data_IF_190459413852
#
_entry.id   IF_190459413852
#
_cell.length_a   1.000
_cell.length_b   1.000
_cell.length_c   1.000
_cell.angle_alpha   90.00
_cell.angle_beta   90.00
_cell.angle_gamma   90.00
#
_symmetry.space_group_name_H-M   'P 1'
#
loop_
_entity.id
_entity.type
_entity.pdbx_description
1 polymer ?
#
# COMPACT_ATOMS: atom_id res chain seq x y z
N UNK A 1 11.95 -15.56 -1.86
CA UNK A 1 11.94 -15.26 0.08
C UNK A 1 11.71 -13.29 -0.26
N UNK A 2 12.95 -12.96 -0.59
CA UNK A 2 12.59 -11.15 -0.06
C UNK A 2 11.32 -10.49 -1.07
N UNK A 3 10.77 -10.88 -2.39
CA UNK A 3 10.00 -10.35 -2.85
C UNK A 3 8.32 -10.85 -2.08
N UNK A 4 8.45 -11.74 -1.54
CA UNK A 4 7.40 -11.71 -0.70
C UNK A 4 7.49 -10.98 0.79
N UNK A 5 8.19 -10.61 1.82
CA UNK A 5 9.08 -9.98 2.34
C UNK A 5 7.96 -8.79 2.08
N UNK A 6 8.93 -8.11 0.63
CA UNK A 6 8.18 -6.62 0.72
C UNK A 6 6.66 -6.63 -0.55
N UNK A 7 6.04 -7.37 -0.62
CA UNK A 7 5.04 -7.93 -0.65
C UNK A 7 3.86 -7.51 0.74
N UNK A 8 4.19 -8.05 1.43
CA UNK A 8 4.14 -7.85 3.09
C UNK A 8 4.42 -6.95 3.47
N UNK A 9 5.43 -6.17 3.90
CA UNK A 9 5.80 -4.95 3.86
C UNK A 9 4.24 -3.93 3.38
N UNK A 10 4.21 -4.13 1.99
CA UNK A 10 3.34 -3.25 1.33
C UNK A 10 1.65 -3.33 1.87
N UNK A 11 1.66 -4.55 2.18
CA UNK A 11 0.24 -4.84 3.09
C UNK A 11 -0.05 -4.39 4.50
N UNK A 12 0.87 -4.52 4.78
CA UNK A 12 1.22 -4.15 6.53
C UNK A 12 1.32 -2.67 6.34
N UNK A 13 2.24 -1.78 5.37
CA UNK A 13 2.28 -0.32 5.32
C UNK A 13 0.84 0.21 5.12
N UNK A 14 -0.24 -0.34 3.92
CA UNK A 14 -1.49 -0.03 3.65
C UNK A 14 -1.86 -0.45 4.47
N UNK A 15 -2.60 -1.23 5.23
CA UNK A 15 -4.07 -1.43 6.77
C UNK A 15 -2.99 -0.50 7.52
N UNK A 16 -1.86 -0.30 8.51
CA UNK A 16 -1.54 0.20 9.48
C UNK A 16 -2.11 1.78 8.81
N UNK A 17 -1.73 2.25 7.96
CA UNK A 17 -2.38 3.58 7.63
C UNK A 17 -3.64 4.15 7.23
N UNK A 18 -4.48 2.62 6.80
CA UNK A 18 -5.90 2.69 6.50
C UNK A 18 -6.51 2.48 7.78
N UNK A 19 -5.73 1.67 9.00
CA UNK A 19 -6.66 1.65 10.43
C UNK A 19 -6.09 2.97 11.21
N UNK A 20 -4.95 3.51 11.26
CA UNK A 20 -4.53 4.84 11.97
C UNK A 20 -5.87 5.91 11.24
N UNK A 21 -5.97 6.12 10.16
CA UNK A 21 -7.05 7.18 9.61
C UNK A 21 -8.63 6.80 9.30
N UNK A 22 -8.40 5.73 9.41
CA UNK A 22 -10.32 5.48 9.25
C UNK A 22 -10.64 5.29 10.86
N UNK A 23 -10.08 4.65 11.62
CA UNK A 23 -10.30 4.44 12.88
C UNK A 23 -10.26 4.75 14.36
N UNK A 24 -8.66 5.68 13.91
CA UNK A 24 -7.96 6.71 15.15
C UNK A 24 -7.96 8.02 14.73
N UNK A 25 -8.81 8.38 13.71
CA UNK A 25 -8.89 9.97 14.08
C UNK A 25 -8.19 10.32 13.38
N UNK A 26 -7.03 9.58 12.93
CA UNK A 26 -5.82 10.51 12.24
C UNK A 26 -5.87 11.38 10.77
N UNK A 27 -4.78 12.35 10.73
CA UNK A 27 -5.13 13.19 9.50
C UNK A 27 -4.65 12.29 8.53
N UNK A 28 -4.76 12.18 7.12
CA UNK A 28 -4.39 11.27 6.60
C UNK A 28 -2.42 11.35 6.24
N UNK A 29 -2.45 12.74 6.76
CA UNK A 29 -0.54 12.97 6.29
C UNK A 29 0.04 11.94 7.42
N UNK A 30 -0.65 12.21 8.56
CA UNK A 30 0.00 11.88 10.52
C UNK A 30 -0.22 10.58 10.29
N UNK A 31 -1.33 9.93 9.81
CA UNK A 31 -1.81 7.99 9.44
C UNK A 31 -0.28 8.01 8.93
N UNK A 32 0.00 8.34 7.41
CA UNK A 32 0.89 7.60 6.45
C UNK A 32 2.42 8.45 7.17
N UNK A 33 2.46 9.43 7.72
CA UNK A 33 3.96 9.92 8.30
C UNK A 33 4.90 9.57 9.07
N UNK A 34 3.82 9.08 10.18
CA UNK A 34 4.69 8.57 11.22
C UNK A 34 4.91 7.28 11.72
N UNK A 35 4.06 6.29 10.76
CA UNK A 35 4.64 4.87 10.99
C UNK A 35 5.74 4.93 9.55
N UNK A 36 5.78 5.62 8.81
CA UNK A 36 6.93 5.36 7.73
C UNK A 36 8.04 6.14 8.34
N UNK A 37 7.82 7.16 8.87
CA UNK A 37 9.45 8.00 9.70
C UNK A 37 9.66 6.50 10.64
N UNK A 38 8.79 5.76 11.52
CA UNK A 38 8.71 4.92 12.51
C UNK A 38 9.85 3.79 11.51
N UNK A 39 9.65 3.16 10.65
CA UNK A 39 10.18 2.01 9.99
C UNK A 39 11.38 2.64 9.24
N UNK A 40 11.24 3.83 8.80
CA UNK A 40 12.28 4.19 7.93
C UNK A 40 13.94 4.59 9.36
N UNK A 41 13.40 4.89 10.30
CA UNK A 41 14.48 5.24 11.63
C UNK A 41 14.72 4.02 11.93
N UNK A 42 13.65 2.74 12.15
CA UNK A 42 14.12 1.39 12.58
C UNK A 42 15.51 1.52 11.79
N UNK A 43 15.35 0.78 10.35
CA UNK A 43 16.43 0.14 9.48
C UNK A 43 17.57 1.17 9.35
N UNK A 44 17.17 2.62 9.68
CA UNK A 44 18.42 3.79 9.63
C UNK A 44 19.49 2.99 10.95
N UNK A 45 18.88 3.07 12.45
CA UNK A 45 19.61 2.41 13.44
C UNK A 45 20.17 1.20 13.38
N UNK A 46 19.76 0.63 12.73
CA UNK A 46 20.06 -1.01 13.09
C UNK A 46 20.15 -1.66 11.54
N UNK A 47 21.93 -0.90 11.11
CA UNK A 47 21.55 -1.66 9.50
C UNK A 47 22.02 -3.11 9.18
N UNK A 48 22.12 -3.76 9.99
CA UNK A 48 22.58 -5.15 10.34
C UNK A 48 22.14 -5.96 9.88
N UNK A 49 20.47 -5.92 10.68
CA UNK A 49 19.45 -6.72 10.35
C UNK A 49 18.77 -7.47 9.56
N UNK A 50 18.95 -6.80 8.66
CA UNK A 50 18.59 -7.76 7.07
C UNK A 50 19.72 -7.73 5.92
N UNK A 51 19.05 -7.93 4.81
CA UNK A 51 20.11 -7.87 3.55
C UNK A 51 20.07 -6.51 3.08
N UNK A 52 20.88 -5.80 2.19
CA UNK A 52 21.10 -4.50 1.95
C UNK A 52 20.07 -4.27 1.09
N UNK A 53 19.61 -5.18 0.46
CA UNK A 53 18.26 -4.91 -0.46
C UNK A 53 16.92 -4.80 -0.21
N UNK A 54 16.78 -5.44 0.95
CA UNK A 54 15.51 -5.28 1.71
C UNK A 54 15.56 -4.17 2.83
N UNK A 55 16.74 -3.95 2.99
CA UNK A 55 17.14 -2.52 4.03
C UNK A 55 16.80 -1.31 3.14
N UNK A 56 16.68 -0.73 2.14
CA UNK A 56 16.65 -0.01 1.40
C UNK A 56 15.00 0.16 0.86
N UNK A 57 14.76 -1.29 0.31
CA UNK A 57 13.15 -1.46 0.06
C UNK A 57 12.34 -1.04 0.46
N UNK A 58 12.16 -1.71 1.67
CA UNK A 58 11.27 -1.53 2.88
C UNK A 58 10.85 -0.46 3.14
N UNK A 59 11.54 0.67 3.51
CA UNK A 59 10.90 1.60 3.55
C UNK A 59 10.09 2.66 2.80
N UNK A 60 10.85 2.53 1.24
CA UNK A 60 10.08 2.73 0.47
C UNK A 60 9.07 2.20 -0.15
N UNK A 61 8.73 1.04 -0.01
CA UNK A 61 7.53 0.24 -0.21
C UNK A 61 6.42 0.65 0.94
N UNK A 62 6.99 0.75 2.35
CA UNK A 62 6.09 0.98 3.09
C UNK A 62 5.35 2.42 3.04
N UNK A 63 6.48 3.74 3.06
CA UNK A 63 5.90 4.58 2.20
C UNK A 63 4.75 4.79 1.58
N UNK A 64 5.41 4.12 0.31
CA UNK A 64 4.64 3.96 -1.12
C UNK A 64 3.34 2.90 -0.65
N UNK A 65 3.15 2.14 0.00
CA UNK A 65 1.65 1.92 0.34
C UNK A 65 1.20 2.02 1.60
N UNK A 66 1.23 3.16 2.11
CA UNK A 66 0.81 4.21 3.18
C UNK A 66 -0.06 5.05 2.61
N UNK A 67 0.14 5.32 1.42
CA UNK A 67 -0.18 6.43 0.14
C UNK A 67 -2.05 5.12 -0.19
N UNK A 68 -1.50 4.40 -0.50
CA UNK A 68 -2.86 3.14 -0.74
C UNK A 68 -3.67 2.78 0.97
N UNK A 69 -3.33 3.50 1.94
CA UNK A 69 -3.94 3.39 3.05
C UNK A 69 -4.71 4.30 3.23
N UNK A 70 -4.12 5.56 3.17
CA UNK A 70 -4.60 6.99 3.01
C UNK A 70 -6.61 7.29 2.22
N UNK A 71 -6.70 6.28 1.40
CA UNK A 71 -8.17 5.90 1.00
C UNK A 71 -9.74 5.82 2.16
N UNK A 72 -10.47 6.63 2.71
CA UNK A 72 -11.40 6.58 3.08
C UNK A 72 -12.45 5.37 2.94
N UNK A 73 -12.68 4.92 4.10
CA UNK A 73 -13.78 3.91 3.91
C UNK A 73 -14.69 3.70 3.09
N UNK A 74 -15.34 5.17 2.77
CA UNK A 74 -16.39 5.29 2.52
C UNK A 74 -15.98 4.70 0.40
N UNK A 75 -15.22 4.57 -0.30
CA UNK A 75 -14.32 4.30 -1.26
C UNK A 75 -13.97 3.17 -1.21
N UNK A 76 -13.10 2.51 -0.20
CA UNK A 76 -13.16 0.94 0.14
C UNK A 76 -13.55 0.26 1.42
N UNK A 77 -14.62 0.18 1.47
CA UNK A 77 -15.71 -0.58 2.32
C UNK A 77 -15.03 -1.42 3.14
N UNK A 78 -14.44 -2.49 2.27
CA UNK A 78 -13.87 -3.86 2.87
C UNK A 78 -12.45 -3.73 2.91
N UNK A 79 -11.78 -4.22 3.98
CA UNK A 79 -10.15 -4.94 3.93
C UNK A 79 -9.52 -5.36 3.39
N UNK A 80 -10.66 -6.23 2.80
CA UNK A 80 -9.48 -6.84 1.68
C UNK A 80 -9.73 -6.55 0.73
N UNK A 81 -10.43 -5.35 0.25
CA UNK A 81 -9.56 -4.58 -0.60
C UNK A 81 -8.50 -3.66 -0.47
N UNK A 82 -8.08 -3.00 0.52
CA UNK A 82 -6.97 -2.29 1.69
C UNK A 82 -6.06 -3.71 1.01
N UNK A 83 -5.93 -4.92 1.66
CA UNK A 83 -4.60 -5.89 1.32
C UNK A 83 -4.56 -5.96 -0.14
N UNK A 84 -5.68 -6.24 -1.33
CA UNK A 84 -5.46 -6.44 -2.52
C UNK A 84 -4.71 -5.08 -3.44
N UNK A 85 -4.63 -3.84 -2.63
CA UNK A 85 -4.32 -2.82 -2.92
C UNK A 85 -2.90 -2.59 -2.46
N UNK A 86 -2.64 -2.84 -1.53
CA UNK A 86 -1.57 -2.90 -0.96
C UNK A 86 -0.53 -4.23 -1.67
N UNK A 87 -0.79 -5.20 -1.85
CA UNK A 87 -0.40 -6.09 -2.29
C UNK A 87 -0.11 -5.89 -4.16
N UNK A 88 -0.92 -5.44 -5.08
CA UNK A 88 -1.15 -4.87 -6.51
C UNK A 88 -0.01 -3.68 -6.55
N UNK A 89 0.06 -2.34 -5.65
CA UNK A 89 1.02 -1.51 -4.99
C UNK A 89 2.30 -2.13 -5.23
N UNK A 90 2.52 -2.86 -4.34
CA UNK A 90 3.84 -3.80 -4.22
C UNK A 90 4.30 -4.65 -4.98
N UNK A 91 3.43 -5.13 -6.29
CA UNK A 91 3.92 -6.28 -7.54
C UNK A 91 4.45 -4.97 -8.07
N UNK A 92 3.67 -3.78 -8.55
CA UNK A 92 3.99 -2.67 -9.36
C UNK A 92 5.28 -2.31 -9.25
N UNK A 93 5.31 -1.81 -8.16
CA UNK A 93 6.23 -1.04 -7.60
C UNK A 93 8.16 -2.14 -7.87
N UNK A 94 7.81 -3.11 -7.39
CA UNK A 94 8.88 -4.44 -7.72
C UNK A 94 9.64 -4.35 -8.96
N UNK A 95 7.84 -4.62 -10.14
CA UNK A 95 8.32 -4.67 -11.30
C UNK A 95 8.56 -2.99 -12.13
N UNK A 96 8.10 -2.42 -11.85
CA UNK A 96 8.28 -0.76 -12.73
C UNK A 96 8.79 0.23 -11.56
N UNK A 97 9.62 0.05 -10.52
CA UNK A 97 10.13 0.83 -9.29
C UNK A 97 11.54 1.54 -9.99
N UNK A 98 12.19 0.86 -10.68
CA UNK A 98 13.43 1.47 -11.70
C UNK A 98 13.30 2.55 -12.74
N UNK A 99 11.89 2.43 -13.43
CA UNK A 99 11.68 3.34 -14.32
C UNK A 99 11.05 4.50 -13.75
N UNK A 100 10.87 4.92 -12.31
CA UNK A 100 10.55 6.06 -11.69
C UNK A 100 11.50 6.44 -10.85
N UNK A 101 12.86 5.97 -11.09
CA UNK A 101 14.36 6.54 -10.30
C UNK A 101 14.31 8.28 -11.03
N UNK A 102 14.00 9.27 -10.11
CA UNK A 102 14.08 10.76 -10.41
C UNK A 102 12.74 11.23 -10.40
N UNK A 103 11.85 10.81 -10.95
CA UNK A 103 10.73 11.37 -10.50
C UNK A 103 9.68 11.52 -9.10
N UNK A 104 10.08 12.71 -8.88
CA UNK A 104 9.28 13.16 -7.69
C UNK A 104 7.03 12.67 -7.81
N UNK A 105 6.84 12.08 -6.46
CA UNK A 105 5.49 11.72 -7.05
C UNK A 105 5.20 10.52 -7.14
N UNK A 106 6.18 9.33 -8.08
CA UNK A 106 5.77 8.61 -8.87
C UNK A 106 5.31 7.21 -7.78
N UNK A 107 5.81 7.43 -6.41
CA UNK A 107 5.21 6.19 -5.55
C UNK A 107 3.65 6.70 -5.32
N UNK A 108 3.00 8.12 -5.63
CA UNK A 108 1.51 8.24 -5.25
C UNK A 108 1.15 7.89 -6.49
N UNK A 109 1.33 7.92 -7.93
CA UNK A 109 0.86 7.47 -8.97
C UNK A 109 0.33 6.11 -9.13
N UNK A 110 1.97 5.18 -8.56
CA UNK A 110 1.69 3.84 -8.35
C UNK A 110 0.73 3.64 -7.53
N UNK A 111 0.53 4.02 -6.44
CA UNK A 111 -0.27 4.23 -5.26
C UNK A 111 -2.20 4.32 -5.83
N UNK A 112 -1.89 5.22 -6.77
CA UNK A 112 -3.23 5.65 -7.65
C UNK A 112 -3.66 4.71 -8.00
N UNK A 113 -3.00 4.24 -9.36
CA UNK A 113 -3.44 3.53 -10.07
C UNK A 113 -3.87 1.85 -9.21
N UNK A 114 -2.81 1.58 -8.10
CA UNK A 114 -3.51 0.30 -7.53
C UNK A 114 -4.88 0.56 -6.65
N UNK A 115 -5.04 1.30 -6.28
CA UNK A 115 -6.35 2.19 -5.94
C UNK A 115 -7.65 1.59 -6.71
N UNK A 116 -7.53 2.34 -8.09
CA UNK A 116 -8.45 2.58 -9.11
C UNK A 116 -8.53 0.95 -9.95
N UNK A 117 -7.66 -0.05 -9.60
CA UNK A 117 -7.73 -1.06 -10.17
C UNK A 117 -8.61 -1.74 -9.11
N UNK A 118 -8.15 -1.68 -7.62
CA UNK A 118 -8.71 -2.33 -6.77
C UNK A 118 -10.14 -2.34 -7.07
N UNK A 119 -10.66 -0.88 -7.31
CA UNK A 119 -11.85 -0.69 -7.33
C UNK A 119 -12.84 -0.45 -8.70
N UNK A 120 -11.78 -1.15 -9.90
CA UNK A 120 -12.20 -1.80 -10.49
C UNK A 120 -12.97 -2.85 -10.68
N UNK A 121 -12.16 -3.86 -9.91
CA UNK A 121 -12.04 -4.86 -9.93
C UNK A 121 -13.30 -5.59 -8.79
N UNK A 122 -13.48 -4.31 -7.48
CA UNK A 122 -14.61 -4.68 -6.64
C UNK A 122 -16.55 -4.18 -7.23
N UNK A 123 -15.87 -3.23 -8.30
CA UNK A 123 -17.38 -2.90 -9.29
C UNK A 123 -17.74 -3.89 -10.19
N UNK A 124 -16.80 -4.98 -10.61
CA UNK A 124 -17.06 -6.11 -11.73
C UNK A 124 -17.72 -7.46 -10.84
N UNK A 125 -17.30 -6.96 -9.47
CA UNK A 125 -17.74 -8.43 -9.19
C UNK A 125 -18.88 -8.02 -8.15
N UNK A 126 -19.58 -6.69 -7.95
CA UNK A 126 -20.95 -6.25 -7.44
C UNK A 126 -21.49 -6.20 -8.71
N UNK A 127 -21.50 -5.76 -9.63
CA UNK A 127 -21.97 -6.63 -11.08
C UNK A 127 -22.35 -7.89 -11.54
N UNK A 128 -21.41 -9.35 -11.31
CA UNK A 128 -21.86 -10.05 -11.31
C UNK A 128 -22.61 -10.86 -10.44
N UNK A 129 -22.80 -10.04 -9.05
CA UNK A 129 -23.43 -10.49 -7.72
C UNK A 129 -25.05 -10.11 -8.38
N UNK A 130 -25.19 -9.08 -8.59
CA UNK A 130 -26.16 -8.17 -9.54
C UNK A 130 -27.29 -9.45 -10.49
N UNK A 131 -26.49 -9.91 -11.45
CA UNK A 131 -26.81 -10.89 -12.72
C UNK A 131 -27.26 -12.30 -12.18
N UNK A 132 -26.31 -12.55 -10.83
CA UNK A 132 -26.65 -13.89 -10.14
C UNK A 132 -27.84 -13.85 -9.19
N UNK A 133 -28.58 -12.97 -8.84
CA UNK A 133 -29.50 -12.46 -7.86
C UNK A 133 -31.01 -12.62 -8.55
N UNK A 134 -30.69 -12.12 -9.80
CA UNK A 134 -31.92 -12.25 -11.16
C UNK A 134 -32.36 -13.51 -11.64
N UNK A 135 -31.80 -14.62 -11.73
CA UNK A 135 -31.49 -15.97 -12.06
C UNK A 135 -32.42 -16.50 -11.27
#
# INVERSE_FOLDING_TARGET
MEVIILILTGILGSLTTYVLHNYLGQSDVRASALPSLIVALFFFIFPEITSSFLQHKIPIIFIGASFVGMVSNKVLHHWLYIILAGAIFSIIYINLGSFFKGFGGSLGNVACISVITTLGLATLKKHKGIKKRKK
#
